data_IF_958474892077
#
_entry.id   IF_958474892077
#
_cell.length_a   1.000
_cell.length_b   1.000
_cell.length_c   1.000
_cell.angle_alpha   90.00
_cell.angle_beta   90.00
_cell.angle_gamma   90.00
#
_symmetry.space_group_name_H-M   'P 1'
#
loop_
_entity.id
_entity.type
_entity.pdbx_description
1 polymer ?
#
# COMPACT_ATOMS: atom_id res chain seq x y z
N UNK A 1 -4.89 16.25 -9.72
CA UNK A 1 -3.90 15.68 -10.62
C UNK A 1 -3.51 14.32 -9.67
N UNK A 2 -3.95 13.16 -10.68
CA UNK A 2 -4.19 11.96 -10.18
C UNK A 2 -3.16 10.86 -9.23
N UNK A 3 -3.32 10.83 -8.09
CA UNK A 3 -2.17 10.32 -6.89
C UNK A 3 -1.96 8.90 -7.68
N UNK A 4 -2.90 7.92 -8.07
CA UNK A 4 -2.59 6.67 -9.35
C UNK A 4 -1.31 7.17 -10.15
N UNK A 5 -1.35 8.05 -11.14
CA UNK A 5 -0.69 8.73 -11.73
C UNK A 5 0.80 9.07 -11.51
N UNK A 6 0.82 9.54 -10.04
CA UNK A 6 2.27 9.98 -9.54
C UNK A 6 3.06 8.74 -9.22
N UNK A 7 2.23 7.99 -8.33
CA UNK A 7 2.23 7.02 -7.88
C UNK A 7 3.48 6.26 -9.12
N UNK A 8 2.71 6.00 -10.23
CA UNK A 8 3.56 5.11 -11.14
C UNK A 8 4.78 5.47 -12.08
N UNK A 9 4.29 7.26 -11.59
CA UNK A 9 5.71 8.03 -12.05
C UNK A 9 6.96 7.93 -11.19
N UNK A 10 6.52 7.92 -10.16
CA UNK A 10 7.67 7.89 -8.74
C UNK A 10 8.22 6.54 -8.83
N UNK A 11 7.52 5.49 -9.08
CA UNK A 11 7.86 4.18 -9.11
C UNK A 11 8.92 3.74 -10.13
N UNK A 12 8.72 3.83 -11.18
CA UNK A 12 9.36 3.53 -12.53
C UNK A 12 8.38 2.30 -12.99
N UNK A 13 7.29 2.05 -12.56
CA UNK A 13 6.21 0.73 -12.79
C UNK A 13 5.87 1.01 -13.37
N UNK A 14 5.17 0.09 -14.66
CA UNK A 14 4.63 -0.12 -16.11
C UNK A 14 3.12 0.56 -15.52
N UNK A 15 2.33 0.90 -16.88
CA UNK A 15 0.84 1.28 -16.76
C UNK A 15 -0.11 0.22 -16.15
N UNK A 16 0.34 -1.35 -15.83
CA UNK A 16 0.18 -2.92 -15.91
C UNK A 16 -0.49 -2.75 -14.54
N UNK A 17 0.35 -1.98 -13.41
CA UNK A 17 0.10 -1.79 -12.11
C UNK A 17 -0.62 -0.38 -11.50
N UNK A 18 -1.53 0.12 -12.66
CA UNK A 18 -2.74 1.09 -12.46
C UNK A 18 -3.67 0.37 -11.21
N UNK A 19 -4.00 -0.89 -11.42
CA UNK A 19 -4.82 -1.12 -10.39
C UNK A 19 -4.37 -1.26 -8.65
N UNK A 20 -3.40 -2.05 -8.62
CA UNK A 20 -2.90 -1.63 -7.62
C UNK A 20 -2.55 -1.04 -7.15
N UNK A 21 -1.77 0.19 -8.06
CA UNK A 21 -1.58 2.14 -7.36
C UNK A 21 -3.03 2.43 -7.06
N UNK A 22 -4.30 1.97 -7.69
CA UNK A 22 -5.43 2.15 -7.13
C UNK A 22 -6.35 2.21 -5.91
N UNK A 23 -5.84 0.49 -5.95
CA UNK A 23 -5.89 0.54 -4.54
C UNK A 23 -5.26 0.64 -3.60
N UNK A 24 -4.06 1.23 -3.54
CA UNK A 24 -2.49 1.60 -2.78
C UNK A 24 -3.75 2.76 -2.47
N UNK A 25 -3.56 3.92 -3.48
CA UNK A 25 -4.62 5.17 -3.12
C UNK A 25 -5.44 5.32 -2.63
N UNK A 26 -6.21 4.58 -3.00
CA UNK A 26 -7.68 4.45 -1.85
C UNK A 26 -7.30 3.77 -0.15
N UNK A 27 -6.42 3.04 -0.34
CA UNK A 27 -5.72 2.72 1.00
C UNK A 27 -5.16 3.54 1.58
N UNK A 28 -4.40 4.65 1.24
CA UNK A 28 -4.10 6.01 1.97
C UNK A 28 -4.96 7.19 2.30
N UNK A 29 -5.78 6.86 1.58
CA UNK A 29 -6.94 8.09 1.86
C UNK A 29 -7.64 7.60 2.64
N UNK A 30 -8.34 6.85 3.09
CA UNK A 30 -8.83 5.96 3.90
C UNK A 30 -7.90 6.16 5.55
N UNK A 31 -6.92 5.91 5.47
CA UNK A 31 -5.96 6.59 6.24
C UNK A 31 -5.72 7.92 6.72
N UNK A 32 -5.78 8.64 5.69
CA UNK A 32 -5.46 10.69 5.50
C UNK A 32 -6.22 11.16 6.30
N UNK A 33 -5.92 11.65 7.20
CA UNK A 33 -6.84 13.43 7.54
C UNK A 33 -7.25 13.81 6.85
N UNK A 34 -9.05 13.76 6.27
CA UNK A 34 -10.02 14.48 5.61
C UNK A 34 -10.61 15.40 5.49
N UNK A 35 -10.46 16.55 4.75
CA UNK A 35 -10.95 18.40 5.03
C UNK A 35 -12.65 17.96 5.17
N UNK A 36 -12.81 16.89 4.64
CA UNK A 36 -14.49 16.70 4.26
C UNK A 36 -15.35 16.12 5.61
N UNK A 37 -14.31 15.63 6.34
CA UNK A 37 -14.62 15.26 7.89
C UNK A 37 -14.00 15.88 8.93
N UNK A 38 -13.88 17.40 8.40
CA UNK A 38 -13.32 17.80 9.97
C UNK A 38 -11.50 17.57 10.63
N UNK A 39 -10.73 16.90 9.29
CA UNK A 39 -9.54 16.25 9.39
C UNK A 39 -9.72 15.01 9.90
N UNK A 40 -10.69 14.33 10.24
CA UNK A 40 -10.61 12.73 11.36
C UNK A 40 -10.11 12.22 9.56
N UNK A 41 -9.91 10.75 10.32
CA UNK A 41 -9.23 9.53 9.65
C UNK A 41 -10.65 8.77 8.95
N UNK A 42 -10.94 8.83 7.59
CA UNK A 42 -12.30 8.16 7.21
C UNK A 42 -12.17 6.47 7.93
N UNK A 43 -11.33 5.70 8.08
CA UNK A 43 -11.12 4.25 8.63
C UNK A 43 -11.67 4.74 10.23
N UNK A 44 -11.01 5.85 11.30
CA UNK A 44 -11.49 6.05 11.92
C UNK A 44 -12.70 5.76 12.86
N UNK A 45 -13.37 6.70 11.81
CA UNK A 45 -14.94 7.34 11.61
C UNK A 45 -15.64 5.92 11.66
N UNK A 46 -15.11 5.01 10.76
CA UNK A 46 -15.94 3.54 10.00
C UNK A 46 -15.72 2.37 10.95
N UNK A 47 -14.75 2.31 11.94
CA UNK A 47 -14.09 1.31 12.52
C UNK A 47 -13.86 1.75 13.78
N UNK A 48 -14.19 3.31 14.80
CA UNK A 48 -14.62 3.73 15.91
C UNK A 48 -12.93 3.45 16.58
N UNK A 49 -11.92 3.02 15.60
CA UNK A 49 -10.19 2.40 16.11
C UNK A 49 -9.82 2.93 15.03
N UNK A 50 -8.62 3.53 15.81
CA UNK A 50 -7.69 4.60 15.22
C UNK A 50 -6.68 3.49 14.31
N UNK A 51 -6.38 3.94 12.60
CA UNK A 51 -6.02 3.02 12.17
C UNK A 51 -4.22 2.59 12.31
N UNK A 52 -3.44 1.40 12.35
CA UNK A 52 -2.12 1.24 12.11
C UNK A 52 -1.76 1.44 10.88
N UNK A 53 -0.75 2.28 11.19
CA UNK A 53 -0.11 2.95 10.64
C UNK A 53 1.97 2.41 10.43
N UNK A 54 2.27 1.57 11.03
CA UNK A 54 3.62 0.73 11.25
C UNK A 54 3.59 0.14 10.14
N UNK A 55 2.83 -0.37 9.67
CA UNK A 55 2.69 -1.08 7.96
C UNK A 55 2.91 -0.50 7.07
N UNK A 56 2.49 1.15 6.90
CA UNK A 56 2.55 2.03 5.92
C UNK A 56 3.75 1.51 4.95
N UNK A 57 3.73 1.35 3.47
CA UNK A 57 5.04 1.43 2.92
C UNK A 57 4.39 2.23 1.78
N UNK A 58 5.92 2.74 1.08
CA UNK A 58 5.41 3.41 -0.51
C UNK A 58 5.37 2.29 -1.38
N UNK A 59 4.36 2.80 -2.46
CA UNK A 59 4.42 2.18 -3.62
C UNK A 59 5.60 2.03 -4.34
N UNK A 60 6.29 0.86 -5.25
CA UNK A 60 7.13 1.03 -5.44
C UNK A 60 8.15 0.62 -4.85
N UNK A 61 8.46 0.42 -3.45
CA UNK A 61 9.88 -0.07 -2.57
C UNK A 61 9.93 -1.79 -2.70
N UNK A 62 11.17 -1.05 -2.09
CA UNK A 62 11.89 -2.59 -2.10
C UNK A 62 11.36 -3.72 -1.11
N UNK A 63 10.11 -4.57 -1.70
CA UNK A 63 10.12 -5.93 -0.97
C UNK A 63 10.86 -6.85 -0.92
N UNK A 64 10.97 -8.23 0.24
CA UNK A 64 11.50 -9.16 0.32
C UNK A 64 10.39 -9.98 0.36
N UNK A 65 10.35 -10.91 0.04
CA UNK A 65 9.12 -11.86 0.00
C UNK A 65 10.06 -13.40 0.66
N UNK A 66 9.35 -13.86 1.35
CA UNK A 66 10.17 -15.48 2.07
C UNK A 66 10.11 -16.17 1.12
N UNK A 67 11.07 -17.31 0.63
CA UNK A 67 10.73 -18.09 -0.16
C UNK A 67 11.05 -19.63 0.39
N UNK A 68 10.19 -20.66 0.93
CA UNK A 68 10.14 -21.79 0.92
C UNK A 68 10.94 -22.67 0.37
N UNK A 69 11.39 -22.63 -0.95
CA UNK A 69 12.24 -23.81 -1.80
C UNK A 69 13.54 -24.08 -1.46
N UNK A 70 13.23 -24.93 0.19
CA UNK A 70 13.84 -25.90 0.79
C UNK A 70 14.86 -25.30 1.31
N UNK A 71 15.66 -25.95 2.29
CA UNK A 71 17.02 -25.42 3.37
C UNK A 71 17.86 -24.56 2.99
N UNK A 72 18.25 -25.16 1.58
CA UNK A 72 20.01 -24.22 1.53
C UNK A 72 19.60 -23.69 0.01
N UNK A 73 18.38 -23.31 -0.22
CA UNK A 73 17.74 -21.98 -0.98
C UNK A 73 18.35 -20.71 -0.41
N UNK A 74 18.07 -19.39 -1.09
CA UNK A 74 17.57 -18.19 -0.06
C UNK A 74 16.65 -18.18 -0.26
N UNK A 75 16.30 -17.78 1.42
CA UNK A 75 15.13 -17.51 2.21
C UNK A 75 14.50 -16.23 1.69
N UNK A 76 14.64 -15.15 0.89
CA UNK A 76 14.40 -14.21 0.83
C UNK A 76 14.41 -13.73 -0.64
N UNK A 77 13.37 -13.69 -1.60
CA UNK A 77 13.41 -13.13 -3.22
C UNK A 77 12.79 -11.52 -3.32
N UNK A 78 14.05 -10.59 -4.05
CA UNK A 78 14.07 -9.16 -3.97
C UNK A 78 12.95 -9.05 -4.87
N UNK A 79 11.76 -8.48 -4.42
CA UNK A 79 10.76 -8.28 -5.02
C UNK A 79 10.04 -6.33 -5.15
N UNK A 80 8.73 -6.12 -5.36
CA UNK A 80 8.60 -4.72 -5.20
C UNK A 80 7.31 -4.40 -4.75
N UNK A 81 6.92 -3.84 -3.99
CA UNK A 81 5.26 -3.36 -3.25
C UNK A 81 4.46 -2.80 -3.88
N UNK A 82 3.39 -3.46 -3.86
CA UNK A 82 2.62 -3.22 -5.29
C UNK A 82 0.98 -2.91 -4.23
N UNK A 83 0.78 -3.44 -3.18
CA UNK A 83 -0.52 -3.44 -2.65
C UNK A 83 -0.74 -3.89 -1.38
N UNK A 84 -2.01 -3.41 -0.91
CA UNK A 84 -2.12 -3.74 0.48
C UNK A 84 -3.11 -5.04 0.32
N UNK A 85 -3.18 -6.02 1.26
CA UNK A 85 -3.99 -6.84 1.25
C UNK A 85 -5.32 -6.54 1.15
N UNK A 86 -6.59 -7.08 0.73
CA UNK A 86 -7.77 -6.85 1.05
C UNK A 86 -8.45 -7.13 1.94
N UNK A 87 -8.65 -6.90 3.33
CA UNK A 87 -9.36 -7.44 4.79
C UNK A 87 -8.36 -7.77 5.50
N UNK A 88 -7.52 -7.36 5.58
CA UNK A 88 -6.68 -7.69 7.47
C UNK A 88 -7.55 -6.84 8.29
N UNK A 89 -8.30 -7.36 9.19
CA UNK A 89 -9.05 -7.40 10.02
C UNK A 89 -7.71 -7.30 11.07
#
# INVERSE_FOLDING_TARGET
MNKVSNMLSESGLSVKFRSEAAATAVYLINRSPSSAIEFRIPEEVWTSALPDLGGLRRFGCLAYVHSSDGKLNPRENRDIFTDYPDGIK
#
